data_IF_025122012966
#
_entry.id   IF_025122012966
#
_cell.length_a   1.000
_cell.length_b   1.000
_cell.length_c   1.000
_cell.angle_alpha   90.00
_cell.angle_beta   90.00
_cell.angle_gamma   90.00
#
_symmetry.space_group_name_H-M   'P 1'
#
loop_
_entity.id
_entity.type
_entity.pdbx_description
1 polymer ?
#
# COMPACT_ATOMS: atom_id res chain seq x y z
N UNK A 1 0.81 -27.70 16.56
CA UNK A 1 2.04 -27.84 14.91
C UNK A 1 3.45 -26.30 15.75
N UNK A 2 4.35 -27.48 15.68
CA UNK A 2 5.49 -26.31 16.07
C UNK A 2 5.61 -25.68 14.66
N UNK A 3 5.48 -23.93 14.87
CA UNK A 3 5.65 -23.64 13.22
C UNK A 3 7.04 -24.12 12.96
N UNK A 4 6.76 -24.27 11.44
CA UNK A 4 8.34 -24.48 10.67
C UNK A 4 9.52 -23.15 10.89
N UNK A 5 9.99 -23.82 11.14
CA UNK A 5 11.52 -22.65 11.88
C UNK A 5 11.77 -22.21 10.16
N UNK A 6 11.41 -21.01 9.81
CA UNK A 6 11.56 -19.56 8.86
C UNK A 6 12.80 -19.51 8.25
N UNK A 7 13.06 -20.32 7.49
CA UNK A 7 14.24 -20.12 6.95
C UNK A 7 15.09 -18.69 6.03
N UNK A 8 15.41 -17.82 6.68
CA UNK A 8 15.96 -16.55 6.10
C UNK A 8 16.60 -17.10 4.59
N UNK A 9 16.38 -17.31 3.41
CA UNK A 9 17.31 -17.80 2.57
C UNK A 9 17.50 -15.88 1.82
N UNK A 10 16.45 -15.12 1.96
CA UNK A 10 16.38 -13.83 0.75
C UNK A 10 16.60 -12.77 1.65
N UNK A 11 17.16 -11.89 1.60
CA UNK A 11 17.19 -10.30 1.78
C UNK A 11 15.88 -9.98 2.37
N UNK A 12 15.84 -9.73 3.53
CA UNK A 12 14.50 -9.09 3.99
C UNK A 12 14.15 -7.67 3.84
N UNK A 13 13.12 -7.10 3.15
CA UNK A 13 12.61 -5.82 3.51
C UNK A 13 11.05 -5.52 4.54
N UNK A 14 10.76 -4.95 5.25
CA UNK A 14 9.90 -4.52 5.73
C UNK A 14 8.96 -3.23 4.69
N UNK A 15 7.65 -3.78 4.03
CA UNK A 15 7.15 -2.53 3.59
C UNK A 15 5.66 -2.52 3.84
N UNK A 16 4.81 -1.19 3.19
CA UNK A 16 3.41 -1.53 3.90
C UNK A 16 2.96 -0.10 2.54
N UNK A 17 1.21 -0.52 3.06
CA UNK A 17 0.52 0.17 2.12
C UNK A 17 0.20 1.78 2.57
N UNK A 18 0.31 3.23 2.59
CA UNK A 18 0.00 4.06 3.30
C UNK A 18 -0.66 4.99 1.84
N UNK A 19 -1.81 5.91 1.90
CA UNK A 19 -2.83 6.48 1.65
C UNK A 19 -4.21 6.85 2.27
N UNK A 20 -4.83 7.88 1.30
CA UNK A 20 -6.48 7.93 2.21
C UNK A 20 -7.36 6.61 1.90
N UNK A 21 -8.28 7.28 2.79
CA UNK A 21 -9.65 5.85 2.80
C UNK A 21 -9.79 5.71 1.26
N UNK A 22 -10.75 4.76 1.13
CA UNK A 22 -11.46 4.05 -0.09
C UNK A 22 -10.13 4.39 -0.80
N UNK A 23 -8.96 4.50 -1.44
CA UNK A 23 -8.04 4.57 -2.38
C UNK A 23 -7.91 3.08 -2.24
N UNK A 24 -8.13 1.78 -1.69
CA UNK A 24 -7.64 0.34 -2.18
C UNK A 24 -6.29 0.11 -1.94
N UNK A 25 -6.02 0.68 -0.47
CA UNK A 25 -5.04 -0.04 0.20
C UNK A 25 -5.06 -1.93 -0.20
N UNK A 26 -5.92 -2.59 1.16
CA UNK A 26 -6.43 -3.61 1.48
C UNK A 26 -6.70 -4.35 0.30
N UNK A 27 -7.40 -3.66 -0.86
CA UNK A 27 -7.61 -4.05 -2.03
C UNK A 27 -6.01 -4.61 -3.08
N UNK A 28 -5.37 -3.97 -2.94
CA UNK A 28 -3.59 -4.00 -3.19
C UNK A 28 -3.02 -4.96 -2.99
N UNK A 29 -3.21 -4.87 -1.02
CA UNK A 29 -2.51 -5.78 -0.55
C UNK A 29 -2.92 -7.59 -0.79
N UNK A 30 -4.35 -7.70 -0.77
CA UNK A 30 -4.65 -8.92 -1.65
C UNK A 30 -4.03 -9.30 -2.85
N UNK A 31 -4.48 -8.33 -3.77
CA UNK A 31 -4.19 -8.44 -5.21
C UNK A 31 -2.51 -8.60 -5.59
N UNK A 32 -1.17 -8.18 -4.25
CA UNK A 32 -0.09 -8.36 -4.22
C UNK A 32 -0.12 -9.86 -3.83
N UNK A 33 -0.50 -10.81 -2.83
CA UNK A 33 -0.31 -11.80 -2.18
C UNK A 33 -0.99 -12.57 -3.73
N UNK A 34 -2.07 -12.52 -4.28
CA UNK A 34 -2.59 -13.31 -4.84
C UNK A 34 -1.34 -13.98 -6.28
N UNK A 35 -1.23 -12.98 -7.18
CA UNK A 35 -0.61 -12.42 -8.31
C UNK A 35 0.88 -13.07 -7.69
N UNK A 36 1.61 -13.05 -6.53
CA UNK A 36 2.80 -13.62 -6.01
C UNK A 36 2.19 -15.29 -5.60
N UNK A 37 1.09 -15.77 -5.36
CA UNK A 37 0.96 -16.71 -4.87
C UNK A 37 0.70 -17.46 -6.24
N UNK A 38 0.40 -17.16 -7.13
CA UNK A 38 0.25 -17.94 -8.93
C UNK A 38 1.41 -18.27 -9.19
N UNK A 39 2.85 -17.39 -8.75
CA UNK A 39 4.26 -17.75 -9.02
C UNK A 39 4.70 -18.24 -8.23
N UNK A 40 3.70 -18.74 -6.69
CA UNK A 40 4.74 -19.87 -5.76
C UNK A 40 5.97 -18.92 -4.94
N UNK A 41 5.39 -17.67 -5.11
CA UNK A 41 5.97 -16.70 -3.95
C UNK A 41 5.09 -15.84 -2.26
N UNK A 42 3.97 -16.92 -2.84
CA UNK A 42 3.15 -16.07 -1.32
C UNK A 42 1.87 -17.53 -1.29
N UNK A 43 1.49 -17.26 0.10
CA UNK A 43 0.01 -17.50 -0.10
C UNK A 43 -1.16 -16.94 0.22
N UNK A 44 -1.90 -17.09 -1.34
CA UNK A 44 -3.05 -15.79 -1.13
C UNK A 44 -3.88 -15.61 0.07
N UNK A 45 -3.99 -14.09 0.17
CA UNK A 45 -4.64 -13.94 1.45
C UNK A 45 -5.61 -12.59 0.80
N UNK A 46 -7.36 -13.72 0.76
CA UNK A 46 -8.14 -12.49 0.73
C UNK A 46 -8.74 -11.08 1.39
N UNK A 47 -9.10 -10.37 1.02
CA UNK A 47 -9.56 -9.09 1.22
C UNK A 47 -9.85 -9.30 2.40
N UNK A 48 -10.68 -10.19 2.65
CA UNK A 48 -11.48 -10.38 4.22
C UNK A 48 -11.11 -10.95 5.31
N UNK A 49 -9.67 -11.35 4.89
CA UNK A 49 -8.71 -12.16 5.84
C UNK A 49 -7.60 -11.21 5.61
N UNK A 50 -7.58 -9.71 5.42
CA UNK A 50 -6.70 -8.68 5.84
C UNK A 50 -7.68 -8.09 6.76
N UNK A 51 -8.73 -7.64 6.67
CA UNK A 51 -9.90 -6.52 7.51
C UNK A 51 -10.68 -7.82 7.84
N UNK A 52 -9.96 -8.74 8.96
CA UNK A 52 -10.68 -9.99 9.81
C UNK A 52 -11.39 -9.60 10.84
N UNK A 53 -11.21 -8.03 11.82
CA UNK A 53 -11.74 -8.20 12.96
C UNK A 53 -13.86 -7.40 11.94
N UNK A 54 -14.49 -8.26 13.36
CA UNK A 54 -16.24 -7.61 12.88
C UNK A 54 -16.58 -5.96 12.38
N UNK A 55 -15.09 -5.05 13.22
CA UNK A 55 -16.12 -4.13 13.14
C UNK A 55 -15.55 -3.05 11.87
N UNK A 56 -14.24 -3.69 11.08
CA UNK A 56 -13.58 -3.76 10.06
C UNK A 56 -14.87 -3.83 8.72
N UNK A 57 -14.96 -5.25 9.30
CA UNK A 57 -16.17 -5.52 7.82
C UNK A 57 -17.24 -4.86 8.25
N UNK A 58 -17.57 -4.65 9.03
CA UNK A 58 -19.37 -3.60 9.74
C UNK A 58 -19.29 -2.47 8.66
N UNK A 59 -17.61 -1.62 8.76
CA UNK A 59 -17.23 -0.60 8.46
C UNK A 59 -16.76 -0.13 7.48
N UNK A 60 -16.36 -1.32 6.46
CA UNK A 60 -15.68 -1.25 5.09
C UNK A 60 -14.40 -0.62 4.93
N UNK A 61 -13.44 -0.12 6.81
CA UNK A 61 -12.48 0.42 7.13
C UNK A 61 -11.51 -0.69 7.92
N UNK A 62 -9.80 -0.35 7.43
CA UNK A 62 -8.96 -0.76 7.86
C UNK A 62 -9.27 -0.07 9.37
N UNK A 63 -9.49 -0.94 10.89
CA UNK A 63 -8.70 -0.51 12.14
C UNK A 63 -7.45 -1.10 12.40
N UNK A 64 -6.74 -1.34 12.11
CA UNK A 64 -5.87 -2.46 12.37
C UNK A 64 -4.77 -2.77 11.62
N UNK A 65 -3.74 -2.61 11.86
CA UNK A 65 -2.45 -3.00 11.06
C UNK A 65 -2.35 -4.78 10.10
N UNK A 66 -2.79 -5.22 9.48
CA UNK A 66 -2.70 -6.11 8.68
C UNK A 66 -1.08 -6.47 8.35
N UNK A 67 -0.63 -8.03 8.96
CA UNK A 67 0.42 -8.12 8.75
C UNK A 67 0.39 -9.50 7.18
N UNK A 68 0.59 -9.71 5.85
CA UNK A 68 1.04 -10.06 5.30
C UNK A 68 2.27 -10.56 4.52
N UNK A 69 2.52 -11.65 4.54
CA UNK A 69 4.07 -12.12 3.76
C UNK A 69 3.59 -12.80 2.73
N UNK A 70 5.17 -12.17 1.63
CA UNK A 70 5.43 -12.86 0.25
C UNK A 70 6.42 -12.39 -0.14
N UNK A 71 7.10 -13.45 -1.26
CA UNK A 71 8.81 -13.16 -1.54
C UNK A 71 8.39 -12.90 -3.53
N UNK A 72 9.43 -12.28 -3.71
CA UNK A 72 9.70 -12.40 -4.82
C UNK A 72 11.54 -13.07 -5.36
N UNK A 73 11.55 -13.48 -6.43
CA UNK A 73 12.69 -13.85 -6.85
C UNK A 73 14.01 -13.33 -5.97
N UNK A 74 14.04 -12.07 -5.86
CA UNK A 74 14.75 -11.36 -5.07
C UNK A 74 14.75 -11.09 -3.20
N UNK A 75 14.05 -11.18 -3.17
CA UNK A 75 13.71 -10.59 -1.58
C UNK A 75 12.16 -11.20 -1.22
N UNK A 76 12.77 -11.45 -0.09
CA UNK A 76 11.47 -11.81 1.12
C UNK A 76 11.04 -10.66 1.60
N UNK A 77 9.33 -10.50 1.76
CA UNK A 77 8.70 -8.71 2.51
C UNK A 77 7.79 -9.00 3.20
N UNK A 78 7.75 -8.83 4.33
CA UNK A 78 6.77 -8.33 5.16
C UNK A 78 5.92 -7.13 5.00
N UNK A 79 4.53 -7.42 4.79
CA UNK A 79 3.96 -5.95 4.33
C UNK A 79 2.91 -5.85 5.49
N UNK A 80 2.91 -4.72 5.78
CA UNK A 80 2.29 -3.44 6.96
C UNK A 80 0.99 -2.99 6.22
N UNK A 81 -0.69 -3.42 6.14
CA UNK A 81 -1.47 -3.02 5.79
C UNK A 81 -1.88 -1.85 6.95
N UNK A 82 -1.46 -0.30 6.51
CA UNK A 82 -1.71 0.75 7.14
C UNK A 82 -3.01 1.44 6.83
N UNK A 83 -3.96 1.72 7.99
CA UNK A 83 -5.35 2.30 8.13
C UNK A 83 -5.50 3.40 7.19
N UNK A 84 -6.37 4.27 6.36
CA UNK A 84 -6.32 5.39 5.89
C UNK A 84 -7.13 6.60 6.49
N UNK A 85 -8.48 5.92 7.47
CA UNK A 85 -8.99 6.56 7.97
C UNK A 85 -8.33 7.84 9.17
N UNK A 86 -8.94 9.10 9.59
CA UNK A 86 -7.99 10.63 10.52
C UNK A 86 -7.65 9.70 11.70
N UNK A 87 -8.76 8.75 12.36
CA UNK A 87 -9.38 8.42 13.65
C UNK A 87 -8.23 7.15 13.62
N UNK A 88 -7.25 6.40 12.95
CA UNK A 88 -6.46 5.46 13.30
C UNK A 88 -5.25 6.35 12.73
N UNK A 89 -4.62 7.25 12.07
CA UNK A 89 -3.40 7.93 12.31
C UNK A 89 -2.61 7.16 13.43
N UNK A 90 -2.88 6.98 14.45
CA UNK A 90 -1.65 6.52 15.58
C UNK A 90 -1.47 5.09 15.08
N UNK A 91 -2.12 4.12 14.41
CA UNK A 91 -1.71 2.76 14.34
C UNK A 91 -1.01 2.62 13.29
N UNK A 92 -1.33 4.15 11.53
CA UNK A 92 -0.32 3.99 10.91
C UNK A 92 1.16 4.40 11.08
N UNK A 93 1.16 5.27 12.27
CA UNK A 93 2.42 6.01 12.86
C UNK A 93 3.48 4.71 13.08
N UNK A 94 2.93 3.88 14.28
CA UNK A 94 3.78 2.37 14.67
C UNK A 94 3.66 1.49 13.46
N UNK A 95 3.13 1.61 12.40
CA UNK A 95 3.40 0.89 11.65
C UNK A 95 4.44 1.32 10.30
N UNK A 96 4.19 2.18 10.12
CA UNK A 96 5.11 3.03 9.22
C UNK A 96 6.59 3.35 9.50
N UNK A 97 6.89 3.49 11.05
CA UNK A 97 8.13 3.53 11.94
C UNK A 97 8.78 1.98 11.38
N UNK A 98 8.23 0.99 11.14
CA UNK A 98 8.82 -0.69 10.92
C UNK A 98 9.63 -0.44 9.35
N UNK A 99 8.74 0.75 8.65
CA UNK A 99 8.70 0.31 7.04
C UNK A 99 10.20 0.53 6.33
N UNK A 100 10.94 0.32 5.86
CA UNK A 100 12.21 -0.11 4.74
C UNK A 100 11.82 0.81 3.39
N UNK A 101 10.33 0.75 2.70
CA UNK A 101 9.66 1.79 2.40
C UNK A 101 7.99 1.34 1.99
N UNK A 102 7.65 2.22 1.72
CA UNK A 102 6.16 2.55 1.57
C UNK A 102 5.43 2.13 0.30
N UNK A 103 4.36 1.62 -0.20
CA UNK A 103 3.60 2.02 -1.34
C UNK A 103 2.33 2.93 -1.06
N UNK A 104 2.32 4.23 -1.71
CA UNK A 104 1.61 5.13 -1.30
C UNK A 104 0.50 4.59 -2.49
N UNK A 105 -0.57 4.89 -1.94
CA UNK A 105 -2.00 3.87 -2.69
C UNK A 105 -2.94 5.34 -3.05
N UNK A 106 -2.95 5.94 -4.52
CA UNK A 106 -3.48 7.14 -4.68
C UNK A 106 -4.54 6.77 -5.85
N UNK A 107 -6.07 7.35 -5.37
CA UNK A 107 -7.02 6.77 -6.46
C UNK A 107 -6.78 7.33 -7.65
N UNK A 108 -6.94 7.12 -8.88
CA UNK A 108 -6.97 7.77 -10.08
C UNK A 108 -8.27 8.95 -10.71
N UNK A 109 -8.91 8.13 -9.78
CA UNK A 109 -10.53 8.99 -10.16
C UNK A 109 -10.22 10.37 -8.62
N UNK A 110 -9.71 9.98 -7.60
CA UNK A 110 -9.84 10.94 -6.40
C UNK A 110 -8.89 12.05 -6.24
N UNK A 111 -7.25 11.76 -7.04
CA UNK A 111 -6.55 11.98 -6.95
C UNK A 111 -5.86 12.07 -5.49
N UNK A 112 -4.95 13.07 -4.96
CA UNK A 112 -4.09 13.59 -3.91
C UNK A 112 -5.12 14.01 -3.12
N UNK A 113 -5.52 13.09 -2.08
CA UNK A 113 -6.38 13.67 -0.88
C UNK A 113 -5.92 14.12 0.36
N UNK A 114 -6.71 14.58 1.46
CA UNK A 114 -6.21 15.27 2.54
C UNK A 114 -4.97 14.07 3.40
N UNK A 115 -5.59 13.16 3.75
CA UNK A 115 -4.63 11.78 4.30
C UNK A 115 -3.55 11.39 3.47
N UNK A 116 -3.80 11.50 1.87
CA UNK A 116 -2.48 11.54 1.06
C UNK A 116 -1.15 12.20 1.43
N UNK A 117 -1.48 13.35 1.95
CA UNK A 117 -0.84 14.50 2.18
C UNK A 117 0.03 13.97 3.44
N UNK A 118 -1.37 14.06 4.53
CA UNK A 118 -0.85 13.67 6.13
C UNK A 118 0.08 12.59 5.87
N UNK A 119 -0.16 11.28 5.25
CA UNK A 119 0.55 10.13 5.30
C UNK A 119 2.05 10.34 4.51
N UNK A 120 2.08 11.28 3.20
CA UNK A 120 3.17 11.17 2.94
C UNK A 120 4.17 11.87 4.58
N UNK A 121 3.65 13.52 4.63
CA UNK A 121 4.26 13.75 5.98
C UNK A 121 4.52 12.93 6.94
N UNK A 122 3.61 12.25 7.56
CA UNK A 122 3.94 10.85 8.84
C UNK A 122 5.16 9.92 8.67
N UNK A 123 5.35 9.56 6.90
CA UNK A 123 6.16 8.30 6.11
C UNK A 123 7.54 9.33 6.80
N UNK A 124 7.69 10.34 6.21
CA UNK A 124 9.04 11.16 6.53
C UNK A 124 9.53 11.38 7.82
N UNK A 125 8.38 11.78 8.95
CA UNK A 125 8.79 12.04 10.10
C UNK A 125 9.00 11.03 10.83
N UNK A 126 8.31 9.61 10.52
CA UNK A 126 8.87 8.65 11.29
C UNK A 126 9.98 7.48 10.26
N UNK A 127 10.65 8.22 9.19
CA UNK A 127 11.95 7.80 8.38
C UNK A 127 11.56 6.87 7.77
N UNK A 128 10.99 6.51 7.01
CA UNK A 128 10.58 5.80 5.72
C UNK A 128 11.22 6.37 4.66
N UNK A 129 12.49 5.66 4.36
CA UNK A 129 13.61 6.41 3.38
C UNK A 129 12.75 6.07 1.94
N UNK A 130 12.31 5.37 1.22
CA UNK A 130 11.74 5.14 0.08
C UNK A 130 10.30 4.91 -0.36
N UNK A 131 9.80 5.52 -1.20
CA UNK A 131 8.34 5.00 -1.46
C UNK A 131 8.04 4.82 -2.85
N UNK A 132 7.09 4.16 -3.55
CA UNK A 132 6.51 3.56 -4.45
C UNK A 132 4.91 4.39 -4.75
N UNK A 133 4.73 4.88 -5.96
CA UNK A 133 3.24 5.37 -6.19
C UNK A 133 2.69 4.05 -6.65
N UNK A 134 1.83 3.33 -6.31
CA UNK A 134 0.05 2.69 -7.09
C UNK A 134 -0.98 3.90 -7.49
N UNK A 135 -0.95 3.88 -8.59
CA UNK A 135 -2.08 4.77 -9.17
C UNK A 135 -3.19 3.85 -9.56
N UNK A 136 -4.35 3.47 -8.49
CA UNK A 136 -5.33 2.67 -8.55
C UNK A 136 -6.30 3.33 -9.23
N UNK A 137 -7.32 2.11 -9.53
CA UNK A 137 -8.40 2.46 -10.12
C UNK A 137 -8.62 3.06 -11.68
N UNK A 138 -7.51 2.77 -12.25
CA UNK A 138 -7.18 4.02 -13.25
C UNK A 138 -8.62 2.85 -14.67
N UNK A 139 -9.29 1.89 -14.30
CA UNK A 139 -9.99 1.12 -15.09
C UNK A 139 -11.74 2.44 -14.64
N UNK A 140 -11.60 3.28 -13.97
CA UNK A 140 -12.70 4.30 -13.56
C UNK A 140 -12.55 5.42 -14.34
N UNK A 141 -11.20 5.57 -14.88
CA UNK A 141 -11.10 7.12 -15.62
C UNK A 141 -10.72 6.97 -17.02
N UNK A 142 -11.23 7.13 -18.00
CA UNK A 142 -11.20 6.94 -19.35
C UNK A 142 -10.39 7.96 -20.17
N UNK A 143 -10.20 8.34 -18.90
CA UNK A 143 -9.35 10.36 -20.11
C UNK A 143 -7.75 9.66 -19.70
N UNK A 144 -7.06 9.77 -20.26
CA UNK A 144 -5.27 9.61 -20.19
C UNK A 144 -4.87 10.88 -19.77
N UNK A 145 -4.99 12.03 -20.12
CA UNK A 145 -4.99 13.26 -20.05
C UNK A 145 -5.20 13.80 -18.38
N UNK A 146 -6.51 13.33 -17.76
CA UNK A 146 -6.44 12.99 -16.33
C UNK A 146 -5.53 12.14 -15.41
N UNK A 147 -5.02 11.05 -15.65
CA UNK A 147 -4.33 10.53 -15.67
C UNK A 147 -2.96 10.97 -15.39
N UNK A 148 -2.50 11.76 -16.32
CA UNK A 148 -1.70 12.34 -16.18
C UNK A 148 -1.26 13.57 -15.57
N UNK A 149 -2.41 14.21 -15.53
CA UNK A 149 -2.65 15.27 -14.59
C UNK A 149 -2.49 14.83 -12.57
N UNK A 150 -3.00 13.46 -12.42
CA UNK A 150 -3.00 13.16 -10.99
C UNK A 150 -1.99 12.48 -10.98
N UNK A 151 -0.85 12.24 -11.70
CA UNK A 151 0.54 11.61 -11.61
C UNK A 151 1.41 13.30 -11.50
N UNK A 152 1.27 14.30 -12.16
CA UNK A 152 1.61 15.62 -11.91
C UNK A 152 1.29 16.16 -10.22
N UNK A 153 0.27 15.76 -10.06
CA UNK A 153 0.03 16.35 -8.25
C UNK A 153 0.69 15.70 -7.29
N UNK A 154 0.88 14.35 -7.89
CA UNK A 154 1.19 13.39 -6.75
C UNK A 154 2.75 13.54 -6.82
N UNK A 155 3.65 13.75 -8.04
CA UNK A 155 4.92 14.48 -8.03
C UNK A 155 5.00 15.18 -7.28
N UNK A 156 4.56 16.81 -7.58
CA UNK A 156 4.43 17.70 -6.74
C UNK A 156 4.11 17.47 -5.24
N UNK A 157 3.31 16.93 -4.95
CA UNK A 157 3.12 16.78 -3.71
C UNK A 157 4.23 15.98 -2.72
N UNK A 158 4.69 14.74 -3.11
CA UNK A 158 5.81 14.07 -3.21
C UNK A 158 7.18 14.75 -2.82
N UNK A 159 7.26 15.96 -3.67
CA UNK A 159 8.39 16.77 -3.71
C UNK A 159 8.39 17.63 -2.68
N UNK A 160 6.87 17.81 -2.37
CA UNK A 160 7.02 19.70 -1.19
C UNK A 160 7.72 19.13 0.44
N UNK A 161 6.93 17.67 0.30
CA UNK A 161 7.95 16.79 1.43
C UNK A 161 8.96 16.02 1.24
N UNK A 162 9.75 16.63 0.95
CA UNK A 162 11.49 15.99 0.14
C UNK A 162 11.74 14.59 -0.20
N UNK A 163 10.70 14.25 -0.37
CA UNK A 163 10.71 13.25 -1.30
C UNK A 163 10.95 12.95 -3.20
N UNK A 164 11.92 12.69 -3.55
CA UNK A 164 12.29 12.54 -5.07
C UNK A 164 11.32 12.41 -6.01
N UNK A 165 10.04 13.09 -5.64
CA UNK A 165 8.65 12.78 -6.60
C UNK A 165 9.10 12.58 -8.14
N UNK A 166 9.75 13.27 -9.00
CA UNK A 166 10.45 12.79 -10.08
C UNK A 166 10.94 11.87 -10.15
N UNK A 167 11.89 10.96 -9.35
CA UNK A 167 12.64 9.79 -9.45
C UNK A 167 11.49 8.70 -9.38
N UNK A 168 10.57 8.62 -8.40
CA UNK A 168 9.64 7.55 -7.25
C UNK A 168 9.15 7.17 -8.42
N UNK A 169 8.90 5.84 -8.81
CA UNK A 169 8.26 4.78 -9.68
C UNK A 169 6.45 5.23 -9.44
N UNK A 170 5.87 5.61 -10.46
CA UNK A 170 4.54 5.77 -10.34
C UNK A 170 3.94 4.23 -11.24
N UNK A 171 3.18 3.36 -10.45
CA UNK A 171 2.42 2.33 -11.43
C UNK A 171 1.12 2.87 -11.50
N UNK A 172 0.83 2.65 -12.84
CA UNK A 172 -0.56 3.05 -12.97
C UNK A 172 -1.57 1.50 -13.02
N UNK A 173 -2.54 1.02 -12.18
CA UNK A 173 -3.45 0.20 -12.49
C UNK A 173 -5.07 -0.10 -12.22
N UNK A 174 -5.29 -1.44 -11.80
CA UNK A 174 -6.17 -1.56 -10.92
C UNK A 174 -5.82 -2.97 -10.30
N UNK A 175 -6.38 -2.68 -9.12
CA UNK A 175 -6.11 -3.43 -7.60
C UNK A 175 -7.17 -4.32 -7.68
N UNK A 176 -8.72 -4.00 -7.83
CA UNK A 176 -9.80 -4.91 -8.04
C UNK A 176 -9.88 -5.95 -9.32
N UNK A 177 -9.00 -5.26 -10.27
CA UNK A 177 -9.34 -5.84 -11.57
C UNK A 177 -8.35 -7.53 -11.56
N UNK A 178 -7.28 -7.18 -10.47
CA UNK A 178 -6.01 -7.99 -10.51
C UNK A 178 -6.55 -9.16 -9.16
N UNK A 179 -7.46 -8.61 -8.54
CA UNK A 179 -8.21 -9.67 -7.59
C UNK A 179 -9.02 -10.61 -8.69
N UNK A 180 -9.82 -9.97 -9.76
CA UNK A 180 -10.68 -10.90 -10.67
C UNK A 180 -10.34 -12.06 -11.23
#
# INVERSE_FOLDING_TARGET
>A
MAKVKFERTKPHCNVGTIGHVDHGKTTLTAAITKVLGEAGGAEFVPFDEIDKAPEERERGITIATAHVEYETEARHYAHVDCPGHADYVKNMITGAAQMDGAILVVSAADGPMPQTREHILLARQVGVPQLVVFMNKVDQVDDEEILDLVELEVRELLSVYEYPGDDIPIIRGSALAALE
#
